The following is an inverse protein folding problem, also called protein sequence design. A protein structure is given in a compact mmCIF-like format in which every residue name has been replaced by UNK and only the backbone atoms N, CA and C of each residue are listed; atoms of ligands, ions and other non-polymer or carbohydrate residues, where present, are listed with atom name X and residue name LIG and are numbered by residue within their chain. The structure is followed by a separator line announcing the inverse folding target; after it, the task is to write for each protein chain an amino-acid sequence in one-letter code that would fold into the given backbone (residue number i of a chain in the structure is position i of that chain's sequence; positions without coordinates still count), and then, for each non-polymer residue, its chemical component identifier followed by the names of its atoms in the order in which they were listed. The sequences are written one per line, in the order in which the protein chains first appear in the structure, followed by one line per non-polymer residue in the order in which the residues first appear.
data_IF_754851039913
#
_entry.id   IF_754851039913
#
_cell.length_a   1.000
_cell.length_b   1.000
_cell.length_c   1.000
_cell.angle_alpha   90.00
_cell.angle_beta   90.00
_cell.angle_gamma   90.00
#
_symmetry.space_group_name_H-M   'P 1'
#
loop_
_entity.id
_entity.type
_entity.pdbx_description
1 polymer ?
#
# COMPACT_ATOMS: atom_id res chain seq x y z
N UNK A 1 -47.35 -27.22 -82.33
CA UNK A 1 -47.43 -28.38 -81.24
C UNK A 1 -46.28 -27.01 -80.30
N UNK A 2 -46.64 -26.36 -79.48
CA UNK A 2 -46.15 -25.70 -78.80
C UNK A 2 -45.23 -26.07 -77.38
N UNK A 3 -44.45 -26.37 -77.34
CA UNK A 3 -43.60 -26.73 -75.81
C UNK A 3 -43.40 -25.03 -75.09
N UNK A 4 -43.63 -25.16 -73.80
CA UNK A 4 -43.67 -23.75 -73.13
C UNK A 4 -42.33 -24.35 -72.58
N UNK A 5 -41.42 -23.78 -71.83
CA UNK A 5 -40.23 -23.86 -70.69
C UNK A 5 -40.96 -23.01 -70.10
N UNK A 6 -40.77 -23.29 -68.36
CA UNK A 6 -40.90 -23.00 -67.19
C UNK A 6 -39.42 -22.69 -66.55
N UNK A 7 -38.95 -21.33 -66.65
CA UNK A 7 -37.45 -20.66 -65.60
C UNK A 7 -38.39 -20.33 -64.29
N UNK A 8 -37.49 -21.33 -63.72
CA UNK A 8 -37.52 -21.24 -62.13
C UNK A 8 -36.37 -20.10 -61.55
N UNK A 9 -36.99 -18.82 -61.19
CA UNK A 9 -35.89 -18.11 -60.36
C UNK A 9 -35.48 -18.67 -59.12
N UNK A 10 -34.70 -19.32 -58.61
CA UNK A 10 -34.30 -19.00 -57.16
C UNK A 10 -33.35 -17.82 -56.71
N UNK A 11 -34.77 -17.11 -56.22
CA UNK A 11 -34.11 -16.25 -54.83
C UNK A 11 -33.19 -17.31 -53.32
N UNK A 12 -31.74 -16.39 -53.89
CA UNK A 12 -30.87 -16.33 -53.02
C UNK A 12 -30.66 -15.82 -51.98
N UNK A 13 -31.64 -15.57 -50.74
CA UNK A 13 -31.27 -15.19 -49.06
C UNK A 13 -29.80 -15.09 -48.21
N UNK A 14 -29.47 -13.92 -48.58
CA UNK A 14 -28.10 -13.88 -47.92
C UNK A 14 -28.63 -13.40 -47.04
N UNK A 15 -28.17 -14.22 -45.64
CA UNK A 15 -28.75 -14.03 -44.15
C UNK A 15 -26.96 -13.26 -43.97
N UNK A 16 -26.89 -12.00 -43.59
CA UNK A 16 -25.75 -11.42 -43.27
C UNK A 16 -26.07 -11.42 -41.96
N UNK A 17 -24.93 -12.37 -41.29
CA UNK A 17 -24.64 -12.72 -39.49
C UNK A 17 -24.00 -10.93 -39.35
N UNK A 18 -24.86 -10.13 -38.50
CA UNK A 18 -24.07 -9.34 -37.99
C UNK A 18 -23.20 -9.94 -36.28
N UNK A 19 -22.36 -10.40 -36.72
CA UNK A 19 -21.12 -10.34 -35.27
C UNK A 19 -21.06 -9.09 -34.65
N UNK A 20 -21.51 -9.26 -33.65
CA UNK A 20 -21.76 -7.78 -32.30
C UNK A 20 -21.03 -8.63 -32.01
N UNK A 21 -19.30 -7.57 -32.25
CA UNK A 21 -18.27 -7.29 -31.27
C UNK A 21 -18.71 -7.20 -29.61
N UNK A 22 -19.28 -7.82 -28.77
CA UNK A 22 -19.06 -7.94 -27.44
C UNK A 22 -17.88 -7.54 -27.11
N UNK A 23 -17.76 -5.89 -26.40
CA UNK A 23 -17.05 -4.96 -25.80
C UNK A 23 -16.27 -6.42 -24.84
N UNK A 24 -14.98 -7.17 -25.10
CA UNK A 24 -14.19 -7.25 -23.98
C UNK A 24 -13.69 -6.39 -23.03
N UNK A 25 -15.17 -6.07 -21.72
CA UNK A 25 -14.48 -5.75 -20.48
C UNK A 25 -13.37 -6.08 -20.22
N UNK A 26 -12.20 -5.33 -20.59
CA UNK A 26 -10.83 -5.72 -19.52
C UNK A 26 -11.21 -6.43 -18.39
N UNK A 27 -10.80 -7.17 -17.98
CA UNK A 27 -10.66 -7.41 -16.32
C UNK A 27 -9.93 -6.83 -15.74
N UNK A 28 -10.89 -5.90 -14.55
CA UNK A 28 -9.54 -4.94 -13.80
C UNK A 28 -8.22 -5.18 -13.73
N UNK A 29 -7.31 -4.18 -13.89
CA UNK A 29 -6.35 -4.66 -13.78
C UNK A 29 -5.78 -5.26 -12.27
N UNK A 30 -4.73 -5.63 -11.89
CA UNK A 30 -4.79 -6.56 -10.75
C UNK A 30 -4.07 -5.54 -10.14
N UNK A 31 -4.34 -5.37 -8.76
CA UNK A 31 -3.81 -4.30 -7.29
C UNK A 31 -4.64 -3.02 -8.08
N UNK A 32 -5.77 -2.69 -8.94
CA UNK A 32 -6.36 -1.26 -9.09
C UNK A 32 -6.39 -0.47 -7.76
N UNK A 33 -6.10 0.70 -7.92
CA UNK A 33 -6.51 1.90 -6.84
C UNK A 33 -7.78 1.67 -6.39
N UNK A 34 -8.17 1.66 -5.08
CA UNK A 34 -9.81 1.91 -4.58
C UNK A 34 -10.64 0.51 -4.70
N UNK A 35 -9.47 -0.61 -5.42
CA UNK A 35 -10.67 -1.80 -5.32
C UNK A 35 -10.36 -2.87 -3.91
N UNK A 36 -9.50 -2.24 -2.53
CA UNK A 36 -9.99 -3.15 -1.78
C UNK A 36 -9.23 -1.81 -0.81
N UNK A 37 -9.90 -1.79 0.47
CA UNK A 37 -9.49 -1.09 1.49
C UNK A 37 -8.32 -2.25 2.72
N UNK A 38 -6.75 -2.33 3.06
CA UNK A 38 -6.24 -2.86 3.51
C UNK A 38 -6.19 -1.99 5.23
N UNK A 39 -5.94 -3.18 6.21
CA UNK A 39 -5.31 -3.06 7.41
C UNK A 39 -3.80 -2.94 6.94
N UNK A 40 -3.08 -1.52 7.53
CA UNK A 40 -1.66 -1.17 7.30
C UNK A 40 -1.41 -1.09 9.19
N UNK A 41 -0.38 -2.06 9.32
CA UNK A 41 -0.21 -2.43 10.37
C UNK A 41 1.60 -1.61 10.69
N UNK A 42 1.04 -0.32 11.13
CA UNK A 42 2.10 0.96 11.59
C UNK A 42 2.89 0.98 12.93
N UNK A 43 3.99 1.29 12.81
CA UNK A 43 4.56 1.21 13.90
C UNK A 43 5.09 -0.70 13.82
N UNK A 44 5.18 -1.05 13.10
CA UNK A 44 5.22 -2.88 13.14
C UNK A 44 6.76 -3.20 13.41
N UNK A 45 7.60 -2.50 14.60
CA UNK A 45 8.78 -2.83 14.94
C UNK A 45 8.99 -3.15 16.53
N UNK A 46 10.21 -4.26 16.40
CA UNK A 46 9.84 -4.12 18.44
C UNK A 46 10.48 -3.25 19.21
N UNK A 47 9.96 -3.19 20.14
CA UNK A 47 10.46 -1.59 21.00
C UNK A 47 10.60 -2.59 22.57
N UNK A 48 11.98 -2.43 22.46
CA UNK A 48 12.52 -3.15 24.43
C UNK A 48 11.58 -4.83 24.11
N UNK A 49 10.28 -4.43 25.21
CA UNK A 49 9.72 -6.17 25.95
C UNK A 49 8.71 -5.47 25.59
N UNK A 50 8.45 -4.62 24.85
CA UNK A 50 6.71 -4.63 24.20
C UNK A 50 6.07 -5.21 23.38
N UNK A 51 6.87 -5.09 22.05
CA UNK A 51 6.18 -5.02 20.90
C UNK A 51 7.03 -6.57 19.62
N UNK A 52 7.83 -7.29 20.56
CA UNK A 52 8.51 -8.24 19.75
C UNK A 52 7.65 -9.00 19.08
N UNK A 53 6.48 -9.01 18.99
CA UNK A 53 5.45 -10.08 18.48
C UNK A 53 4.78 -9.40 17.48
N UNK A 54 4.70 -8.14 17.23
CA UNK A 54 4.22 -7.08 16.19
C UNK A 54 3.85 -7.86 14.74
N UNK A 55 4.76 -7.96 14.31
CA UNK A 55 4.44 -9.37 12.83
C UNK A 55 3.54 -10.10 13.44
N UNK A 56 3.28 -11.31 13.98
CA UNK A 56 2.39 -12.19 14.39
C UNK A 56 1.04 -11.68 14.57
N UNK A 57 1.15 -10.70 15.33
CA UNK A 57 0.11 -9.99 15.78
C UNK A 57 -0.75 -9.40 14.22
N UNK A 58 0.07 -8.64 13.47
CA UNK A 58 0.10 -8.10 11.92
C UNK A 58 -1.13 -9.38 11.16
N UNK A 59 -0.25 -10.36 11.46
CA UNK A 59 -0.64 -10.98 10.38
C UNK A 59 -1.71 -12.07 11.21
N UNK A 60 -2.22 -11.93 12.65
CA UNK A 60 -3.36 -12.33 12.73
C UNK A 60 -4.82 -11.81 12.56
N UNK A 61 -4.64 -10.74 11.93
CA UNK A 61 -5.19 -9.61 11.40
C UNK A 61 -6.07 -10.36 9.80
N UNK A 62 -5.35 -11.45 9.32
CA UNK A 62 -5.31 -11.92 8.00
C UNK A 62 -5.07 -11.75 7.04
N UNK A 63 -4.49 -11.93 5.94
CA UNK A 63 -3.67 -11.24 4.30
C UNK A 63 -5.45 -11.47 3.12
N UNK A 64 -5.78 -10.13 2.51
CA UNK A 64 -3.78 -9.20 2.62
C UNK A 64 -4.09 -8.13 3.28
N UNK A 65 -3.10 -7.24 3.56
CA UNK A 65 -2.97 -6.76 4.52
C UNK A 65 -1.73 -5.96 4.04
N UNK A 66 -0.94 -4.80 5.31
CA UNK A 66 0.14 -4.56 4.86
C UNK A 66 0.85 -3.98 6.12
N UNK A 67 2.22 -3.69 6.06
CA UNK A 67 3.23 -4.33 7.13
C UNK A 67 4.49 -2.95 7.17
N UNK A 68 4.07 -2.07 7.94
CA UNK A 68 5.40 -0.91 8.03
C UNK A 68 6.64 -1.82 8.78
N UNK A 69 7.76 -1.43 8.03
CA UNK A 69 9.03 -1.69 8.72
C UNK A 69 9.79 -0.15 8.83
N UNK A 70 9.96 0.21 10.21
CA UNK A 70 10.74 1.54 10.31
C UNK A 70 12.25 0.73 10.24
N UNK A 71 13.16 1.68 9.53
CA UNK A 71 14.76 1.06 9.29
C UNK A 71 15.56 2.06 9.57
N UNK A 72 16.31 1.74 10.42
CA UNK A 72 17.69 2.98 10.49
C UNK A 72 18.77 2.16 10.60
N UNK A 73 20.04 2.97 10.27
CA UNK A 73 21.43 2.60 9.91
C UNK A 73 21.84 2.65 11.13
N UNK A 74 22.81 1.64 11.78
CA UNK A 74 23.13 1.24 12.62
C UNK A 74 24.75 1.54 12.42
N UNK A 75 25.68 1.88 13.00
CA UNK A 75 27.04 1.38 12.72
C UNK A 75 27.62 0.98 14.61
N UNK A 76 27.80 -0.33 14.38
CA UNK A 76 28.41 -0.68 16.22
C UNK A 76 29.71 0.49 15.88
N UNK A 77 29.86 0.91 17.43
CA UNK A 77 31.21 1.83 17.67
C UNK A 77 32.27 1.02 17.99
N UNK A 78 32.10 -0.06 18.19
CA UNK A 78 33.45 -1.04 18.81
C UNK A 78 34.16 -1.54 17.54
N UNK A 79 33.39 -1.91 16.37
CA UNK A 79 33.91 -2.80 15.22
C UNK A 79 34.02 -1.89 13.67
N UNK A 80 33.38 -0.95 13.83
CA UNK A 80 32.98 0.27 12.94
C UNK A 80 31.76 -0.37 11.58
N UNK A 81 31.62 -1.82 11.92
CA UNK A 81 30.38 -2.32 11.07
C UNK A 81 29.32 -1.62 11.23
N UNK A 82 28.73 -1.45 9.82
CA UNK A 82 27.09 -1.12 9.55
C UNK A 82 26.20 -1.81 9.21
N UNK A 83 24.89 -1.88 9.73
CA UNK A 83 23.41 -2.83 8.67
C UNK A 83 22.90 -1.70 9.33
N UNK A 84 21.77 -2.24 8.29
CA UNK A 84 20.14 -1.90 8.33
C UNK A 84 19.41 -2.64 9.73
N UNK A 85 18.99 -2.11 10.41
CA UNK A 85 18.06 -2.55 11.77
C UNK A 85 16.93 -2.15 11.45
N UNK A 86 15.85 -2.87 12.32
CA UNK A 86 14.35 -2.24 12.20
C UNK A 86 14.37 -1.99 13.92
N UNK A 87 14.45 -0.59 13.70
CA UNK A 87 14.03 0.52 14.79
C UNK A 87 13.20 1.50 14.27
N UNK A 88 12.67 2.43 14.87
CA UNK A 88 11.93 3.56 14.93
C UNK A 88 13.04 4.74 14.74
N UNK A 89 14.02 4.80 15.93
CA UNK A 89 14.98 6.03 15.59
C UNK A 89 15.84 5.61 16.19
N UNK A 90 16.91 6.54 16.73
CA UNK A 90 18.04 6.24 17.34
C UNK A 90 18.03 7.21 18.95
N UNK A 91 19.10 6.67 19.90
CA UNK A 91 20.15 5.71 19.61
C UNK A 91 19.77 4.23 19.11
N UNK A 92 20.25 3.58 18.36
CA UNK A 92 20.04 2.38 17.93
C UNK A 92 21.32 1.46 19.16
N UNK A 93 20.35 0.39 20.19
CA UNK A 93 21.15 -0.25 21.19
C UNK A 93 22.62 -1.21 20.52
N UNK A 94 22.05 -2.08 19.33
CA UNK A 94 22.48 -2.41 18.71
C UNK A 94 22.18 -4.08 18.56
N UNK A 95 21.01 -4.03 19.46
CA UNK A 95 20.21 -5.71 19.77
C UNK A 95 19.16 -5.76 18.86
N UNK A 96 18.61 -4.44 18.07
CA UNK A 96 17.85 -4.57 17.40
C UNK A 96 18.44 -5.74 16.22
N UNK A 97 16.87 -6.34 15.37
CA UNK A 97 17.22 -7.76 14.47
C UNK A 97 17.04 -6.62 13.20
N UNK A 98 17.61 -7.49 12.44
CA UNK A 98 17.52 -6.91 10.69
C UNK A 98 16.62 -7.00 10.11
N UNK A 99 15.77 -6.36 9.28
CA UNK A 99 14.83 -6.86 8.18
C UNK A 99 14.35 -8.35 7.95
N UNK A 100 15.61 -9.06 7.46
CA UNK A 100 15.60 -10.19 7.26
C UNK A 100 14.93 -11.10 8.45
N UNK A 101 15.67 -10.99 9.22
CA UNK A 101 15.25 -11.70 10.41
C UNK A 101 13.77 -11.16 11.25
N UNK A 102 13.24 -10.01 11.23
CA UNK A 102 12.32 -9.67 11.67
C UNK A 102 11.07 -10.08 11.14
N UNK A 103 11.03 -9.65 9.68
CA UNK A 103 10.21 -9.67 8.84
C UNK A 103 10.10 -10.84 7.71
N UNK A 104 11.42 -10.92 6.83
CA UNK A 104 11.24 -12.12 5.86
C UNK A 104 11.13 -13.31 6.26
N UNK A 105 12.10 -13.84 7.46
CA UNK A 105 11.66 -14.93 7.76
C UNK A 105 10.51 -15.75 8.50
N UNK A 106 9.63 -14.66 8.69
CA UNK A 106 8.09 -14.40 9.37
C UNK A 106 7.07 -14.79 8.32
N UNK A 107 7.09 -14.57 7.51
CA UNK A 107 6.47 -14.17 6.22
C UNK A 107 6.52 -15.66 5.00
N UNK A 108 8.36 -15.93 5.41
CA UNK A 108 8.64 -17.08 4.17
C UNK A 108 7.50 -18.33 4.45
N UNK A 109 6.66 -18.67 5.03
CA UNK A 109 5.49 -19.54 5.08
C UNK A 109 4.94 -19.48 4.41
N UNK A 110 4.02 -17.88 4.46
CA UNK A 110 2.81 -17.69 4.10
C UNK A 110 3.38 -17.30 2.26
N UNK A 111 4.71 -16.71 1.80
CA UNK A 111 5.07 -16.40 0.71
C UNK A 111 5.02 -18.03 0.10
N UNK A 112 6.17 -18.63 0.12
CA UNK A 112 6.31 -20.33 -0.51
C UNK A 112 4.90 -20.68 -0.53
N UNK A 113 4.17 -21.05 0.21
CA UNK A 113 2.66 -21.59 0.13
C UNK A 113 2.18 -20.28 -1.08
N UNK A 114 1.75 -19.39 -1.31
CA UNK A 114 1.36 -18.62 -2.32
C UNK A 114 2.45 -18.71 -3.52
N UNK A 115 3.41 -19.05 -3.50
CA UNK A 115 4.18 -19.62 -4.80
C UNK A 115 3.63 -20.97 -5.72
N UNK A 116 3.88 -21.72 -4.70
CA UNK A 116 3.24 -22.78 -4.83
C UNK A 116 1.74 -22.77 -5.42
N UNK A 117 1.08 -22.52 -4.65
CA UNK A 117 -0.22 -22.61 -5.05
C UNK A 117 -0.15 -21.58 -6.60
N UNK A 118 0.87 -21.13 -7.25
CA UNK A 118 0.81 -20.40 -8.04
C UNK A 118 0.14 -18.82 -7.86
N UNK A 119 0.14 -18.28 -6.88
CA UNK A 119 -0.46 -16.66 -6.22
C UNK A 119 -1.47 -16.31 -7.34
N UNK A 120 -2.56 -17.13 -6.90
CA UNK A 120 -3.71 -16.85 -7.67
C UNK A 120 -4.95 -15.37 -7.42
N UNK A 121 -4.14 -14.96 -6.94
CA UNK A 121 -4.60 -13.73 -6.04
C UNK A 121 -4.68 -12.38 -7.06
N UNK A 122 -5.51 -11.25 -6.69
CA UNK A 122 -5.49 -10.33 -7.75
C UNK A 122 -4.99 -8.93 -6.87
N UNK A 123 -4.49 -9.67 -5.62
CA UNK A 123 -3.67 -8.52 -4.66
C UNK A 123 -2.35 -9.04 -4.13
N UNK A 124 -1.56 -8.37 -4.17
CA UNK A 124 -0.16 -9.00 -3.07
C UNK A 124 -0.75 -9.43 -2.00
N UNK A 125 -0.52 -10.50 -1.26
CA UNK A 125 -0.47 -11.36 0.15
C UNK A 125 -0.50 -9.65 1.18
N UNK A 126 0.94 -9.71 1.20
CA UNK A 126 1.42 -8.39 1.85
C UNK A 126 1.80 -7.56 1.38
N UNK A 127 1.51 -6.13 1.72
CA UNK A 127 2.32 -5.03 1.53
C UNK A 127 3.16 -4.64 2.29
N UNK A 128 4.52 -4.45 1.99
CA UNK A 128 5.39 -3.84 3.05
C UNK A 128 6.12 -2.42 2.62
N UNK A 129 5.59 -1.98 3.52
CA UNK A 129 5.81 -0.48 3.72
C UNK A 129 7.28 -0.19 4.44
N UNK A 130 8.62 0.50 3.80
CA UNK A 130 10.01 0.68 4.22
C UNK A 130 9.64 2.32 4.64
N UNK A 131 9.78 2.74 5.76
CA UNK A 131 9.71 3.82 6.51
C UNK A 131 11.56 4.09 7.28
N UNK A 132 12.10 4.85 6.25
CA UNK A 132 13.54 4.90 6.32
C UNK A 132 13.06 6.30 7.32
N UNK A 133 14.21 5.44 8.42
CA UNK A 133 14.56 6.82 9.84
C UNK A 133 15.93 7.37 9.71
N UNK A 134 16.64 6.59 8.15
CA UNK A 134 17.97 6.90 8.12
C UNK A 134 17.86 6.61 6.71
N UNK A 135 18.76 7.93 5.76
CA UNK A 135 18.85 7.74 4.42
C UNK A 135 20.40 7.67 4.19
N UNK A 136 21.90 6.58 4.73
CA UNK A 136 22.90 6.89 3.65
C UNK A 136 22.85 5.72 2.72
N UNK A 137 23.73 6.46 1.45
CA UNK A 137 23.62 5.57 0.35
C UNK A 137 23.67 4.27 0.64
N UNK A 138 25.07 3.97 1.48
CA UNK A 138 24.70 2.50 2.02
C UNK A 138 23.86 1.92 2.57
N UNK A 139 22.89 2.35 3.42
CA UNK A 139 21.37 1.63 4.11
C UNK A 139 20.66 1.99 2.85
N UNK A 140 20.05 2.36 2.19
CA UNK A 140 19.29 2.25 1.24
C UNK A 140 19.81 1.29 -0.20
N UNK A 141 21.06 0.96 -0.49
CA UNK A 141 22.09 -0.49 -1.22
C UNK A 141 21.89 -1.25 -0.55
N UNK A 142 21.98 -1.53 1.12
CA UNK A 142 21.78 -2.51 1.72
C UNK A 142 20.24 -3.25 2.27
N UNK A 143 19.59 -2.44 2.00
CA UNK A 143 17.71 -3.07 1.84
C UNK A 143 18.03 -3.33 0.21
N UNK A 144 18.51 -2.76 -0.90
CA UNK A 144 18.05 -2.98 -2.14
C UNK A 144 18.48 -4.66 -2.45
N UNK A 145 19.94 -4.70 -2.03
CA UNK A 145 20.40 -6.18 -1.45
C UNK A 145 19.83 -6.96 -1.20
N UNK A 146 18.79 -6.48 0.17
CA UNK A 146 18.02 -7.70 1.01
C UNK A 146 16.69 -7.84 0.22
N UNK A 147 16.24 -7.13 -0.81
CA UNK A 147 14.52 -7.18 -1.63
C UNK A 147 15.37 -7.78 -2.65
N UNK A 148 16.42 -7.51 -3.51
CA UNK A 148 17.22 -8.42 -4.26
C UNK A 148 16.89 -10.19 -4.04
N UNK A 149 17.70 -10.88 -2.81
CA UNK A 149 17.94 -11.72 -2.42
C UNK A 149 16.23 -12.33 -2.33
N UNK A 150 15.03 -11.73 -2.21
CA UNK A 150 13.45 -11.83 -1.87
C UNK A 150 12.89 -11.60 -3.59
N UNK A 151 13.46 -11.26 -4.78
CA UNK A 151 12.85 -10.71 -5.67
C UNK A 151 11.63 -11.86 -6.16
N UNK A 152 11.69 -13.18 -5.70
CA UNK A 152 10.71 -14.08 -6.59
C UNK A 152 9.47 -14.06 -6.00
N UNK A 153 9.82 -13.47 -5.00
CA UNK A 153 8.38 -13.14 -4.22
C UNK A 153 7.87 -11.72 -4.47
N UNK A 154 8.21 -10.45 -4.88
CA UNK A 154 8.23 -9.22 -4.88
C UNK A 154 7.40 -9.07 -6.66
N UNK A 155 6.23 -8.23 -6.27
CA UNK A 155 5.01 -7.83 -7.19
C UNK A 155 6.40 -6.31 -8.21
N UNK A 156 6.02 -6.74 -9.13
CA UNK A 156 7.27 -5.63 -10.30
C UNK A 156 6.43 -4.94 -11.02
N UNK A 157 7.03 -4.30 -11.86
CA UNK A 157 6.41 -3.70 -13.29
C UNK A 157 8.23 -3.65 -14.00
N UNK A 158 8.35 -3.16 -15.11
CA UNK A 158 9.59 -2.95 -15.87
C UNK A 158 9.97 -1.67 -15.76
N UNK A 159 11.33 -1.31 -15.18
CA UNK A 159 11.71 0.18 -15.73
C UNK A 159 11.61 0.71 -17.14
N UNK A 160 11.12 1.71 -17.51
CA UNK A 160 10.95 2.26 -18.63
C UNK A 160 11.62 3.34 -19.25
N UNK A 161 12.25 3.73 -19.97
CA UNK A 161 12.60 5.56 -20.39
C UNK A 161 11.72 6.27 -19.89
N UNK A 162 10.58 6.44 -20.48
CA UNK A 162 9.66 7.18 -20.16
C UNK A 162 8.65 7.04 -18.66
N UNK A 163 9.42 7.69 -17.77
CA UNK A 163 8.79 7.50 -16.55
C UNK A 163 7.74 8.07 -16.06
N UNK A 164 6.97 8.66 -16.96
CA UNK A 164 5.52 9.11 -16.81
C UNK A 164 4.12 8.10 -16.89
N UNK A 165 4.25 7.22 -17.72
CA UNK A 165 3.97 5.55 -18.26
C UNK A 165 3.59 4.92 -17.48
N UNK A 166 3.21 4.43 -16.29
CA UNK A 166 2.73 3.50 -15.51
C UNK A 166 2.67 2.30 -16.00
N UNK A 167 3.63 1.21 -16.07
CA UNK A 167 3.57 0.22 -16.62
C UNK A 167 2.41 -1.42 -15.91
N UNK A 168 2.11 -2.17 -16.41
CA UNK A 168 1.42 -2.93 -15.64
C UNK A 168 2.34 -3.97 -14.60
N UNK A 169 1.92 -4.08 -13.08
CA UNK A 169 2.36 -5.11 -12.28
C UNK A 169 2.42 -6.61 -12.54
N UNK A 170 3.34 -7.15 -12.39
CA UNK A 170 3.86 -8.55 -12.60
C UNK A 170 3.61 -8.71 -11.03
N UNK A 171 2.26 -9.30 -10.72
CA UNK A 171 1.42 -9.25 -9.41
C UNK A 171 2.12 -10.17 -8.37
N UNK A 172 2.78 -10.02 -7.58
CA UNK A 172 3.43 -11.84 -6.92
C UNK A 172 3.00 -11.54 -5.16
N UNK A 173 3.28 -12.41 -4.31
CA UNK A 173 2.78 -12.51 -3.10
C UNK A 173 2.92 -11.03 -2.38
N UNK A 174 4.42 -10.52 -2.36
CA UNK A 174 4.62 -9.26 -1.75
C UNK A 174 4.76 -7.92 -2.88
N UNK A 175 4.26 -7.01 -2.46
CA UNK A 175 4.52 -6.07 -2.72
C UNK A 175 5.09 -5.02 -1.97
N UNK A 176 6.42 -3.95 -2.19
CA UNK A 176 7.14 -3.10 -1.39
C UNK A 176 7.11 -1.60 -2.10
N UNK A 177 6.89 -1.43 -1.23
CA UNK A 177 6.12 0.93 -1.21
C UNK A 177 7.42 1.29 -0.22
N UNK A 178 7.70 2.23 -0.55
CA UNK A 178 8.69 3.25 0.24
C UNK A 178 8.27 4.86 0.09
N UNK A 179 8.86 5.73 0.86
CA UNK A 179 8.81 6.84 0.76
C UNK A 179 9.21 7.81 -0.23
N UNK A 180 8.91 9.15 -0.10
CA UNK A 180 8.73 10.10 -1.04
C UNK A 180 10.18 10.86 -1.28
N UNK A 181 11.24 10.34 -0.81
CA UNK A 181 12.65 10.76 -0.80
C UNK A 181 13.53 10.46 -2.24
N UNK A 182 13.69 11.73 -2.33
CA UNK A 182 14.83 11.39 -4.12
C UNK A 182 15.76 10.59 -3.82
N UNK A 183 16.28 10.49 -2.63
CA UNK A 183 17.50 9.33 -2.34
C UNK A 183 17.40 7.81 -2.52
N UNK A 184 16.05 7.76 -1.96
CA UNK A 184 15.48 6.55 -2.36
C UNK A 184 14.93 6.03 -3.42
N UNK A 185 14.68 7.12 -4.66
CA UNK A 185 14.42 6.87 -6.01
C UNK A 185 16.10 6.61 -6.90
N UNK A 186 16.69 7.27 -6.33
CA UNK A 186 18.09 7.27 -6.96
C UNK A 186 18.69 5.92 -6.47
N UNK A 187 18.40 5.13 -5.40
CA UNK A 187 18.53 3.83 -5.55
C UNK A 187 17.72 2.66 -6.42
N UNK A 188 16.44 2.98 -5.83
CA UNK A 188 15.24 2.61 -6.04
C UNK A 188 14.67 2.21 -7.58
N UNK A 189 14.95 3.19 -8.02
CA UNK A 189 14.35 3.20 -9.87
C UNK A 189 15.75 3.68 -10.48
N UNK A 190 16.78 5.00 -10.06
CA UNK A 190 17.43 5.52 -11.16
C UNK A 190 18.66 4.14 -11.39
N UNK A 191 19.32 3.60 -10.34
CA UNK A 191 19.76 2.40 -10.23
C UNK A 191 19.39 1.04 -11.36
N UNK A 192 18.56 1.05 -12.05
CA UNK A 192 17.79 0.18 -12.06
C UNK A 192 17.55 0.30 -13.94
N UNK A 193 18.42 -0.66 -14.47
CA UNK A 193 18.98 -0.34 -16.15
C UNK A 193 17.70 -0.39 -16.46
N UNK A 194 17.21 0.93 -17.60
CA UNK A 194 16.29 0.08 -18.53
C UNK A 194 15.44 -0.94 -19.26
N UNK A 195 14.49 -1.82 -18.24
CA UNK A 195 13.83 -3.11 -19.36
C UNK A 195 14.23 -3.96 -18.11
N UNK A 196 15.15 -3.77 -17.10
CA UNK A 196 15.11 -4.40 -15.61
C UNK A 196 14.05 -4.24 -15.14
N UNK A 197 13.72 -5.19 -13.80
CA UNK A 197 12.20 -5.24 -12.84
C UNK A 197 12.87 -3.90 -12.06
N UNK A 198 11.90 -2.87 -11.75
CA UNK A 198 11.61 -2.67 -10.18
C UNK A 198 10.99 -3.36 -9.16
N UNK A 199 11.60 -3.61 -8.30
CA UNK A 199 11.18 -4.47 -7.15
C UNK A 199 10.32 -3.83 -6.11
N UNK A 200 10.59 -1.59 -5.97
CA UNK A 200 10.21 -1.06 -4.82
C UNK A 200 9.26 0.14 -5.54
N UNK A 201 8.40 0.78 -5.10
CA UNK A 201 7.80 1.98 -5.77
C UNK A 201 7.62 2.76 -4.34
N UNK A 202 7.73 4.05 -5.05
CA UNK A 202 7.77 5.27 -4.52
C UNK A 202 6.91 6.18 -3.89
N UNK A 203 5.88 6.55 -2.85
CA UNK A 203 5.73 7.61 -2.92
C UNK A 203 5.98 8.83 -3.77
N UNK A 204 4.81 9.57 -4.06
CA UNK A 204 4.47 11.22 -4.71
C UNK A 204 4.52 12.01 -3.74
N UNK A 205 5.25 13.54 -4.18
CA UNK A 205 5.58 14.01 -2.76
C UNK A 205 4.55 14.63 -2.28
N UNK A 206 4.70 14.96 -0.72
CA UNK A 206 3.08 15.44 0.03
C UNK A 206 3.85 17.04 0.50
N UNK A 207 3.46 18.36 -0.06
CA UNK A 207 3.52 19.38 0.03
C UNK A 207 2.59 19.88 1.60
N UNK A 208 2.58 19.68 3.01
CA UNK A 208 2.24 20.07 4.06
C UNK A 208 2.37 21.36 4.75
N UNK A 209 2.62 21.97 3.97
CA UNK A 209 2.62 23.51 4.38
C UNK A 209 1.32 24.17 4.53
N UNK A 210 0.29 24.05 3.77
CA UNK A 210 -0.94 24.06 4.06
C UNK A 210 -1.55 22.18 4.05
N UNK A 211 -2.15 21.58 5.04
CA UNK A 211 -2.26 20.69 4.98
C UNK A 211 -3.94 20.52 4.48
N UNK A 212 -4.58 22.10 4.34
CA UNK A 212 -6.10 21.57 4.29
C UNK A 212 -5.87 22.03 2.72
N UNK A 213 -5.31 22.60 2.19
CA UNK A 213 -5.28 23.15 0.73
C UNK A 213 -5.84 21.94 -0.23
N UNK A 214 -5.95 21.94 -1.39
CA UNK A 214 -7.02 21.56 -2.48
C UNK A 214 -5.78 20.23 -2.85
N UNK A 215 -6.33 19.17 -3.08
CA UNK A 215 -5.65 18.20 -2.97
C UNK A 215 -4.60 18.07 -4.26
N UNK A 216 -4.81 18.81 -5.49
CA UNK A 216 -3.72 19.03 -6.41
C UNK A 216 -2.56 19.66 -5.80
N UNK A 217 -2.68 20.82 -4.77
CA UNK A 217 -1.82 21.57 -4.12
C UNK A 217 -0.93 20.91 -3.59
N UNK A 218 -1.90 19.71 -2.42
CA UNK A 218 -0.73 19.08 -1.15
C UNK A 218 0.28 17.88 -2.06
N UNK A 219 -0.90 17.54 -3.21
CA UNK A 219 -0.09 16.38 -3.89
C UNK A 219 1.23 16.91 -5.22
N UNK A 220 2.52 17.11 -4.48
CA UNK A 220 3.01 18.23 -5.24
C UNK A 220 4.31 17.43 -6.82
N UNK A 221 3.70 16.78 -7.16
CA UNK A 221 4.30 15.61 -8.22
C UNK A 221 3.48 14.75 -8.90
N UNK A 222 3.67 14.42 -9.74
CA UNK A 222 2.40 13.27 -10.24
C UNK A 222 3.06 12.04 -10.30
N UNK A 223 2.12 11.29 -10.18
CA UNK A 223 2.48 9.81 -10.55
C UNK A 223 3.18 9.16 -11.42
N UNK A 224 4.23 8.34 -11.41
CA UNK A 224 4.99 7.60 -12.44
C UNK A 224 5.13 6.19 -12.17
N UNK A 225 6.13 5.20 -13.40
CA UNK A 225 6.17 4.60 -13.16
C UNK A 225 6.79 3.71 -12.04
N UNK A 226 7.45 4.65 -10.93
CA UNK A 226 8.00 4.57 -9.70
C UNK A 226 6.86 4.78 -8.69
N UNK A 227 6.41 5.95 -8.57
CA UNK A 227 5.83 6.75 -7.70
C UNK A 227 4.31 6.79 -7.75
N UNK A 228 4.42 5.26 -7.13
CA UNK A 228 2.82 4.77 -7.31
C UNK A 228 1.81 4.69 -6.14
N UNK A 229 1.80 5.41 -5.36
CA UNK A 229 1.05 5.66 -4.00
C UNK A 229 1.41 6.75 -3.21
N UNK A 230 -0.05 7.28 -2.81
CA UNK A 230 0.26 8.47 -1.86
C UNK A 230 0.20 8.47 -0.20
N UNK A 231 1.41 8.98 0.34
CA UNK A 231 1.05 8.65 1.69
C UNK A 231 0.91 9.87 2.66
N UNK A 232 -0.54 9.66 3.32
CA UNK A 232 -0.40 11.03 4.45
C UNK A 232 -0.99 10.95 5.24
N UNK A 233 -0.34 12.02 5.94
CA UNK A 233 -0.75 12.05 7.70
C UNK A 233 -2.40 12.74 7.65
N UNK A 234 -2.78 12.32 8.79
CA UNK A 234 -3.94 12.61 8.84
C UNK A 234 -4.46 14.37 9.29
N UNK A 235 -3.87 14.23 9.22
CA UNK A 235 -4.15 16.55 9.10
C UNK A 235 -4.79 16.73 8.22
N UNK A 236 -4.20 16.34 6.70
CA UNK A 236 -5.10 16.29 5.61
C UNK A 236 -6.22 16.36 5.35
N UNK A 237 -7.02 15.50 6.28
CA UNK A 237 -8.55 15.37 6.43
C UNK A 237 -9.43 15.95 7.19
N UNK A 238 -8.24 16.29 8.24
CA UNK A 238 -8.98 17.13 9.72
C UNK A 238 -7.97 17.67 10.34
N UNK A 239 -8.11 19.14 10.29
CA UNK A 239 -7.33 20.35 10.67
C UNK A 239 -6.39 19.53 11.99
N UNK A 240 -5.34 19.64 12.35
CA UNK A 240 -4.45 19.53 13.56
C UNK A 240 -4.42 18.05 13.89
N UNK A 241 -4.96 17.39 12.93
CA UNK A 241 -4.71 15.59 12.61
C UNK A 241 -5.61 15.14 14.20
N UNK A 242 -5.15 13.70 14.19
CA UNK A 242 -6.10 13.07 15.46
C UNK A 242 -6.22 13.43 17.06
N UNK A 243 -5.16 14.76 17.61
CA UNK A 243 -5.01 14.97 18.51
C UNK A 243 -5.85 16.14 18.72
N UNK A 244 -6.16 16.84 17.58
CA UNK A 244 -7.14 18.10 17.46
C UNK A 244 -8.46 17.63 16.36
N UNK A 245 -8.82 15.72 16.65
CA UNK A 245 -10.12 15.93 15.60
C UNK A 245 -10.97 16.00 16.70
N UNK A 246 -12.72 16.63 16.07
CA UNK A 246 -13.55 17.03 16.62
C UNK A 246 -14.33 15.66 16.35
N UNK A 247 -16.27 16.22 16.14
CA UNK A 247 -17.01 15.36 15.91
C UNK A 247 -16.50 15.18 14.45
N UNK A 248 -16.74 14.07 14.14
CA UNK A 248 -16.64 13.90 12.67
C UNK A 248 -18.29 14.77 11.89
N UNK A 249 -17.28 15.13 11.26
CA UNK A 249 -18.28 16.49 10.21
C UNK A 249 -18.89 15.76 9.03
N UNK A 250 -19.92 16.01 7.75
CA UNK A 250 -20.48 16.00 6.33
C UNK A 250 -18.99 16.41 6.19
N UNK A 251 -18.20 17.44 6.33
CA UNK A 251 -17.51 18.61 5.55
C UNK A 251 -16.05 17.73 5.27
N UNK A 252 -15.45 17.00 6.93
CA UNK A 252 -14.64 16.05 6.67
C UNK A 252 -14.51 15.08 5.75
N UNK A 253 -15.89 14.57 5.90
CA UNK A 253 -16.32 13.61 4.78
C UNK A 253 -16.07 13.35 3.47
N UNK A 254 -16.35 14.74 2.88
CA UNK A 254 -16.57 15.54 1.46
C UNK A 254 -14.82 15.60 1.23
N UNK A 255 -14.37 15.96 2.27
CA UNK A 255 -12.62 15.84 2.44
C UNK A 255 -11.58 15.22 1.56
N UNK A 256 -11.96 13.73 3.16
CA UNK A 256 -11.57 12.80 2.85
C UNK A 256 -11.81 11.93 1.05
N UNK A 257 -13.21 11.81 0.80
CA UNK A 257 -13.96 11.34 -0.26
C UNK A 257 -12.99 12.31 -1.54
N UNK A 258 -12.79 13.54 -1.57
CA UNK A 258 -11.93 14.38 -2.55
C UNK A 258 -10.44 14.37 -2.70
N UNK A 259 -10.34 13.32 -1.83
CA UNK A 259 -8.65 12.89 -1.29
C UNK A 259 -8.00 11.73 -2.01
N UNK A 260 -9.45 10.68 -1.55
CA UNK A 260 -9.38 9.73 -2.00
C UNK A 260 -9.72 9.11 -3.60
N UNK A 261 -10.81 10.07 -4.51
CA UNK A 261 -10.95 10.48 -5.55
C UNK A 261 -9.93 10.75 -6.67
N UNK A 262 -9.32 11.79 -5.47
CA UNK A 262 -8.17 12.40 -6.35
C UNK A 262 -7.02 11.72 -6.70
N UNK A 263 -6.33 10.83 -5.61
CA UNK A 263 -5.71 9.56 -5.75
C UNK A 263 -5.87 9.07 -6.79
N UNK A 264 -6.63 8.37 -6.65
CA UNK A 264 -7.65 7.12 -7.78
C UNK A 264 -8.00 7.41 -8.93
N UNK A 265 -8.47 8.78 -9.70
CA UNK A 265 -8.23 9.52 -10.78
C UNK A 265 -6.67 9.73 -11.41
N UNK A 266 -5.54 9.70 -10.76
CA UNK A 266 -4.30 9.53 -11.17
C UNK A 266 -3.11 8.17 -10.95
N UNK A 267 -4.18 6.88 -10.95
CA UNK A 267 -3.80 5.61 -10.60
C UNK A 267 -2.72 5.41 -9.51
N UNK A 268 -3.12 6.39 -8.13
CA UNK A 268 -2.16 6.37 -6.76
C UNK A 268 -2.89 5.29 -6.07
N UNK A 269 -2.61 4.63 -5.11
CA UNK A 269 -2.71 3.82 -4.05
C UNK A 269 -2.69 5.55 -3.01
N UNK A 270 -3.72 5.12 -1.66
CA UNK A 270 -3.62 6.50 -0.85
C UNK A 270 -3.80 5.48 0.22
N UNK A 271 -3.04 5.75 1.22
CA UNK A 271 -2.64 5.55 2.47
C UNK A 271 -2.66 7.09 3.47
N UNK A 272 -3.54 6.68 4.76
CA UNK A 272 -3.67 7.86 5.84
C UNK A 272 -3.12 6.76 7.11
N UNK A 273 -2.17 7.84 7.87
CA UNK A 273 -1.50 7.30 8.99
C UNK A 273 -1.53 8.02 10.10
N UNK A 274 -1.80 7.67 11.40
CA UNK A 274 -2.15 6.62 11.90
C UNK A 274 -4.00 6.90 12.41
N UNK A 275 -4.90 5.73 12.32
CA UNK A 275 -6.05 6.10 12.76
C UNK A 275 -6.32 5.58 14.08
N UNK A 276 -5.74 5.88 15.05
CA UNK A 276 -5.49 4.89 16.42
C UNK A 276 -6.73 5.49 17.47
N UNK A 277 -7.24 5.05 18.27
CA UNK A 277 -8.22 4.88 19.42
C UNK A 277 -7.85 4.51 20.76
N UNK A 278 -6.56 5.21 21.69
CA UNK A 278 -6.44 4.55 23.01
C UNK A 278 -6.61 5.42 23.56
N UNK A 279 -7.08 4.72 24.66
CA UNK A 279 -7.38 6.02 26.00
C UNK A 279 -6.20 5.98 26.78
N UNK A 280 -6.15 7.35 27.56
CA UNK A 280 -4.97 7.50 27.99
C UNK A 280 -4.45 6.25 29.12
N UNK A 281 -5.12 5.45 29.91
CA UNK A 281 -4.58 4.47 30.56
C UNK A 281 -4.20 3.09 29.90
N UNK A 282 -4.67 3.04 28.56
CA UNK A 282 -4.22 1.88 27.36
C UNK A 282 -2.79 2.50 26.97
N UNK A 283 -2.66 4.07 26.42
CA UNK A 283 -1.19 4.41 26.44
C UNK A 283 -0.69 3.96 26.90
N UNK A 284 -0.46 4.08 28.59
CA UNK A 284 0.12 3.79 29.67
C UNK A 284 0.70 2.90 29.45
N UNK A 285 -0.28 1.50 29.36
CA UNK A 285 -0.19 0.38 30.36
C UNK A 285 0.09 -0.38 28.84
N UNK A 286 0.47 -0.22 27.53
CA UNK A 286 0.81 -0.81 26.43
C UNK A 286 1.52 -0.44 25.23
N UNK A 287 2.62 0.75 25.99
CA UNK A 287 3.62 1.65 25.27
C UNK A 287 2.83 2.81 24.25
N UNK A 288 1.77 2.22 23.64
CA UNK A 288 1.61 3.62 22.88
C UNK A 288 1.77 4.56 22.74
N UNK A 289 2.10 5.62 21.87
CA UNK A 289 2.66 6.68 21.39
C UNK A 289 0.88 7.15 21.50
N UNK A 290 1.62 8.71 22.30
CA UNK A 290 0.47 9.80 22.22
C UNK A 290 0.08 10.37 21.04
N UNK A 291 0.71 10.33 20.30
CA UNK A 291 0.66 11.19 18.93
C UNK A 291 -0.31 10.15 18.28
N UNK A 292 -1.10 10.77 17.10
CA UNK A 292 -1.43 10.50 15.85
C UNK A 292 -3.44 9.34 16.73
N UNK A 293 -3.37 9.85 17.67
CA UNK A 293 -5.00 9.31 18.61
C UNK A 293 -5.91 10.43 18.96
N UNK A 294 -7.08 9.32 18.25
CA UNK A 294 -8.35 10.33 18.56
C UNK A 294 -8.85 9.85 20.12
N UNK A 295 -8.22 9.73 20.91
CA UNK A 295 -8.47 9.91 22.38
C UNK A 295 -9.65 8.50 22.66
N UNK A 296 -9.92 7.53 21.51
CA UNK A 296 -11.10 6.65 22.11
C UNK A 296 -11.13 5.74 20.61
N UNK A 297 -11.62 4.61 21.01
CA UNK A 297 -11.81 3.35 19.86
C UNK A 297 -12.81 4.24 19.05
N UNK A 298 -13.80 4.24 20.07
CA UNK A 298 -15.21 4.98 19.19
C UNK A 298 -14.94 5.63 18.10
N UNK A 299 -14.12 6.88 18.62
CA UNK A 299 -13.76 8.29 17.61
C UNK A 299 -13.16 7.51 16.21
N UNK A 300 -12.15 6.34 16.80
CA UNK A 300 -11.21 6.01 15.40
C UNK A 300 -12.38 5.06 14.60
N UNK A 301 -13.03 4.41 15.09
CA UNK A 301 -14.55 3.05 14.11
C UNK A 301 -14.64 4.36 13.46
N UNK A 302 -15.23 5.50 13.85
CA UNK A 302 -15.98 6.25 12.52
C UNK A 302 -14.56 6.50 11.90
N UNK A 303 -13.68 7.39 12.11
CA UNK A 303 -12.62 7.44 10.28
C UNK A 303 -12.25 5.64 10.00
N UNK A 304 -12.54 4.91 10.18
CA UNK A 304 -11.97 3.17 10.10
C UNK A 304 -13.00 3.23 9.20
N UNK A 305 -14.55 3.49 9.22
CA UNK A 305 -15.54 3.30 8.19
C UNK A 305 -15.74 4.31 7.27
N UNK A 306 -15.18 5.71 7.24
CA UNK A 306 -15.21 6.35 6.57
C UNK A 306 -14.30 6.22 5.34
N UNK A 307 -13.25 6.12 6.47
CA UNK A 307 -11.87 5.61 4.97
C UNK A 307 -12.41 4.07 4.18
N UNK A 308 -12.89 3.17 4.60
CA UNK A 308 -13.40 1.87 4.28
C UNK A 308 -14.46 2.13 3.11
N UNK A 309 -15.49 3.28 3.34
CA UNK A 309 -16.29 3.27 2.11
C UNK A 309 -16.16 4.14 1.38
N UNK A 310 -15.58 5.04 1.81
CA UNK A 310 -14.55 6.14 0.64
C UNK A 310 -13.71 5.53 -0.09
N UNK A 311 -13.09 4.22 0.10
CA UNK A 311 -11.80 3.23 -0.59
C UNK A 311 -10.79 3.41 -0.38
N UNK A 312 -10.11 4.02 0.92
CA UNK A 312 -8.84 4.25 1.52
C UNK A 312 -7.90 2.84 0.91
N UNK A 313 -7.19 2.88 0.17
CA UNK A 313 -6.09 1.59 -0.24
C UNK A 313 -5.34 1.28 1.29
N UNK A 314 -5.09 2.10 1.90
CA UNK A 314 -4.10 1.34 3.29
C UNK A 314 -4.61 2.57 4.59
N UNK A 315 -5.62 1.88 5.57
CA UNK A 315 -5.75 2.17 7.08
C UNK A 315 -4.81 2.13 7.87
N UNK A 316 -3.68 2.98 8.04
CA UNK A 316 -2.82 2.51 8.97
C UNK A 316 -3.31 3.05 10.68
N UNK A 317 -2.98 1.79 11.53
CA UNK A 317 -3.27 1.92 12.74
C UNK A 317 -2.32 0.82 13.80
N UNK A 318 -1.92 1.31 14.88
CA UNK A 318 -1.27 0.63 15.81
C UNK A 318 -2.45 -0.58 16.60
N UNK A 319 -3.60 -0.81 16.27
CA UNK A 319 -4.23 -1.30 16.66
C UNK A 319 -4.89 -2.68 15.71
N UNK A 320 -4.01 -3.59 15.50
CA UNK A 320 -4.03 -4.20 14.03
C UNK A 320 -5.47 -5.35 14.17
N UNK A 321 -5.30 -5.97 15.34
CA UNK A 321 -6.30 -7.07 15.54
C UNK A 321 -8.09 -6.39 15.32
N UNK A 322 -7.81 -5.25 16.39
CA UNK A 322 -9.61 -4.61 16.46
C UNK A 322 -9.40 -3.69 14.86
N UNK A 323 -8.71 -3.43 13.91
CA UNK A 323 -8.72 -2.38 12.50
C UNK A 323 -9.13 -3.69 11.86
N UNK A 324 -8.28 -5.04 11.67
CA UNK A 324 -8.34 -6.16 11.17
C UNK A 324 -9.90 -6.82 10.95
N UNK A 325 -10.32 -7.18 12.31
CA UNK A 325 -11.50 -7.64 12.53
C UNK A 325 -12.85 -6.21 12.09
N UNK A 326 -12.47 -4.98 12.59
CA UNK A 326 -13.65 -4.15 11.58
C UNK A 326 -13.60 -4.34 10.06
N UNK A 327 -12.74 -4.11 9.40
CA UNK A 327 -12.44 -4.44 8.14
C UNK A 327 -12.91 -5.62 7.68
N UNK A 328 -12.80 -6.68 8.20
CA UNK A 328 -13.44 -8.19 7.61
C UNK A 328 -14.90 -7.86 7.83
N UNK A 329 -15.50 -7.32 9.04
CA UNK A 329 -16.86 -6.87 9.30
C UNK A 329 -17.53 -6.21 8.31
N UNK A 330 -16.80 -5.27 7.48
CA UNK A 330 -17.33 -4.25 7.11
C UNK A 330 -17.36 -4.68 5.88
N UNK A 331 -16.31 -5.81 5.23
CA UNK A 331 -16.42 -6.61 3.35
C UNK A 331 -17.69 -7.55 3.66
N UNK A 332 -17.62 -8.16 5.08
CA UNK A 332 -18.96 -9.11 4.59
C UNK A 332 -20.36 -8.68 4.46
N UNK A 333 -20.27 -7.43 5.28
CA UNK A 333 -21.75 -6.73 4.98
C UNK A 333 -22.13 -6.13 3.38
N UNK A 334 -20.94 -6.19 3.03
CA UNK A 334 -21.07 -4.82 1.88
C UNK A 334 -21.24 -5.85 0.80
N UNK A 335 -21.35 -7.35 0.77
CA UNK A 335 -21.47 -8.77 -0.09
C UNK A 335 -22.81 -9.10 0.36
N UNK A 336 -23.46 -8.53 1.00
CA UNK A 336 -25.08 -9.20 1.26
C UNK A 336 -25.87 -7.55 1.30
#
# INVERSE_FOLDING_TARGET
MSSQSYIRWLMAVTIAALIGSIPLTASPSAATPGSRSLMDAHNCYPYAEWWSDRIDRALSAGTPLAIEQDLLWYTDPRTGQSRSVVSHGAPASGTEPTMETYFFQRIRPIMEQALKEGNKGDWPLITLNLDFKSEEPDHLVAVWNLLTKYRDWITTAPRVADESTMQPLDVKPLLVLTGESDAQQKVFEDRVPVGERLLVFGAVHTNTKDPMAAPNVIESGPGTNYRRWWNNPWSVVERGGQNNAGAWTPEDNQRLESLVRYAHSRNLWIRFYTLDGSTVPELSSNGWFRSYNFGSLAAAKIRWRAAAEDGVDYIASDRYELLGAYLRQFRAKAHH
#
